data_IF_955112495055
#
_entry.id   IF_955112495055
#
_cell.length_a   1.000
_cell.length_b   1.000
_cell.length_c   1.000
_cell.angle_alpha   90.00
_cell.angle_beta   90.00
_cell.angle_gamma   90.00
#
_symmetry.space_group_name_H-M   'P 1'
#
loop_
_entity.id
_entity.type
_entity.pdbx_description
1 polymer ?
#
# COMPACT_ATOMS: atom_id res chain seq x y z
N UNK A 1 -31.91 5.23 24.37
CA UNK A 1 -30.75 4.92 24.28
C UNK A 1 -29.86 5.37 23.24
N UNK A 2 -29.01 6.19 23.35
CA UNK A 2 -28.34 7.13 21.86
C UNK A 2 -27.49 6.18 21.86
N UNK A 3 -26.92 5.42 21.13
CA UNK A 3 -25.83 4.80 20.40
C UNK A 3 -25.23 5.33 19.88
N UNK A 4 -24.47 6.68 20.36
CA UNK A 4 -23.06 7.37 19.34
C UNK A 4 -22.07 5.96 19.15
N UNK A 5 -21.97 5.33 18.18
CA UNK A 5 -20.98 4.69 17.73
C UNK A 5 -19.94 5.65 17.76
N UNK A 6 -19.06 5.66 18.21
CA UNK A 6 -17.76 6.18 18.43
C UNK A 6 -16.99 5.77 16.87
N UNK A 7 -17.56 6.40 16.09
CA UNK A 7 -16.73 6.40 15.08
C UNK A 7 -15.00 6.08 14.78
N UNK A 8 -14.69 5.24 15.05
CA UNK A 8 -13.03 5.02 15.07
C UNK A 8 -12.40 5.53 13.29
N UNK A 9 -12.84 5.87 12.30
CA UNK A 9 -12.27 6.59 11.22
C UNK A 9 -13.03 7.73 11.16
N UNK A 10 -12.59 8.80 11.23
CA UNK A 10 -13.51 10.21 10.69
C UNK A 10 -13.50 10.14 9.58
N UNK A 11 -14.98 10.90 9.06
CA UNK A 11 -15.28 10.81 7.48
C UNK A 11 -14.03 11.11 6.70
N UNK A 12 -13.28 12.68 7.06
CA UNK A 12 -12.31 12.88 6.11
C UNK A 12 -11.23 11.80 5.86
N UNK A 13 -11.23 11.26 6.91
CA UNK A 13 -9.76 9.87 7.03
C UNK A 13 -10.37 8.67 5.95
N UNK A 14 -11.66 8.53 6.06
CA UNK A 14 -12.58 7.37 5.18
C UNK A 14 -11.90 7.85 3.49
N UNK A 15 -12.63 9.20 3.94
CA UNK A 15 -12.19 9.48 2.14
C UNK A 15 -10.86 9.37 1.62
N UNK A 16 -9.77 9.87 2.66
CA UNK A 16 -8.70 9.89 2.25
C UNK A 16 -7.91 8.46 1.62
N UNK A 17 -8.39 7.58 2.70
CA UNK A 17 -7.81 6.15 2.80
C UNK A 17 -9.03 5.77 1.50
N UNK A 18 -9.80 5.88 1.23
CA UNK A 18 -10.37 4.97 -0.30
C UNK A 18 -9.90 5.76 -1.61
N UNK A 19 -9.83 7.13 -1.41
CA UNK A 19 -8.83 7.94 -2.48
C UNK A 19 -7.89 7.31 -3.24
N UNK A 20 -6.64 6.72 -1.89
CA UNK A 20 -5.65 6.07 -2.02
C UNK A 20 -5.61 4.55 -2.47
N UNK A 21 -6.82 3.64 -1.99
CA UNK A 21 -6.77 2.48 -2.89
C UNK A 21 -7.18 2.96 -4.00
N UNK A 22 -8.58 3.61 -4.47
CA UNK A 22 -8.75 3.70 -6.01
C UNK A 22 -7.45 4.48 -6.52
N UNK A 23 -6.65 4.73 -6.20
CA UNK A 23 -5.56 5.25 -6.57
C UNK A 23 -4.25 4.38 -6.96
N UNK A 24 -4.35 3.87 -6.42
CA UNK A 24 -3.48 2.44 -5.80
C UNK A 24 -4.42 1.51 -7.10
N UNK A 25 -5.34 1.59 -7.48
CA UNK A 25 -5.81 0.36 -8.43
C UNK A 25 -5.75 1.08 -9.90
N UNK A 26 -5.83 2.54 -9.80
CA UNK A 26 -5.73 3.32 -11.44
C UNK A 26 -4.05 3.47 -11.70
N UNK A 27 -3.38 3.18 -10.70
CA UNK A 27 -1.96 3.07 -11.48
C UNK A 27 -1.69 1.98 -11.91
N UNK A 28 -2.36 0.56 -10.85
CA UNK A 28 -2.09 -0.50 -11.75
C UNK A 28 -2.54 -0.65 -12.60
N UNK A 29 -3.63 -0.25 -13.28
CA UNK A 29 -4.19 -0.09 -14.28
C UNK A 29 -3.20 0.36 -15.52
N UNK A 30 -3.10 2.00 -14.73
CA UNK A 30 -2.02 2.51 -15.83
C UNK A 30 -0.54 1.95 -16.31
N UNK A 31 0.28 1.44 -15.25
CA UNK A 31 1.36 0.80 -15.74
C UNK A 31 1.17 -0.78 -15.47
N UNK A 32 0.08 -1.26 -16.51
CA UNK A 32 0.30 -2.39 -16.85
C UNK A 32 0.48 -2.56 -18.14
N UNK A 33 1.75 -1.47 -18.27
CA UNK A 33 2.31 -1.70 -19.90
C UNK A 33 3.44 -2.73 -19.51
N UNK A 34 3.49 -3.19 -21.01
CA UNK A 34 4.04 -4.65 -21.19
C UNK A 34 5.55 -4.72 -21.01
N UNK A 35 6.14 -3.81 -20.26
CA UNK A 35 7.46 -3.79 -19.46
C UNK A 35 7.49 -5.56 -18.87
N UNK A 36 8.76 -6.35 -19.63
CA UNK A 36 8.89 -7.90 -19.44
C UNK A 36 9.88 -7.96 -18.32
N UNK A 37 9.69 -6.71 -17.60
CA UNK A 37 10.77 -6.72 -16.08
C UNK A 37 9.67 -6.94 -14.65
N UNK A 38 9.78 -8.45 -14.06
CA UNK A 38 9.18 -8.66 -13.10
C UNK A 38 9.19 -7.54 -11.99
N UNK A 39 8.16 -7.12 -11.36
CA UNK A 39 7.89 -6.03 -10.43
C UNK A 39 7.77 -4.52 -10.49
N UNK A 40 8.39 -4.21 -11.85
CA UNK A 40 8.22 -2.87 -12.45
C UNK A 40 7.14 -1.90 -11.45
N UNK A 41 5.91 -2.71 -11.56
CA UNK A 41 4.59 -1.79 -11.12
C UNK A 41 5.10 -1.51 -9.90
N UNK A 42 5.67 -2.42 -8.73
CA UNK A 42 6.17 -2.70 -7.54
C UNK A 42 6.33 -0.95 -6.83
N UNK A 43 6.92 -0.27 -7.90
CA UNK A 43 7.32 1.41 -7.18
C UNK A 43 6.62 2.45 -7.44
N UNK A 44 5.37 2.12 -8.67
CA UNK A 44 4.26 3.20 -8.23
C UNK A 44 3.18 3.19 -7.15
N UNK A 45 2.65 1.66 -7.19
CA UNK A 45 1.93 1.50 -5.97
C UNK A 45 1.65 1.15 -4.84
N UNK A 46 3.52 1.28 -4.29
CA UNK A 46 3.36 1.46 -2.97
C UNK A 46 3.32 2.64 -2.26
N UNK A 47 3.39 4.00 -2.94
CA UNK A 47 3.52 5.44 -2.82
C UNK A 47 1.86 5.81 -2.42
N UNK A 48 0.95 5.78 -3.39
CA UNK A 48 -0.65 6.03 -2.47
C UNK A 48 -0.71 5.17 -1.19
N UNK A 49 0.02 4.35 -1.03
CA UNK A 49 -0.40 3.12 0.48
C UNK A 49 0.37 3.84 1.40
N UNK A 50 1.98 4.13 1.45
CA UNK A 50 2.55 4.42 2.46
C UNK A 50 1.94 6.07 2.71
N UNK A 51 1.82 6.80 1.88
CA UNK A 51 1.18 8.06 1.88
C UNK A 51 -0.16 8.19 3.02
N UNK A 52 -1.08 7.41 2.65
CA UNK A 52 -2.54 7.30 3.20
C UNK A 52 -2.12 6.80 4.76
N UNK A 53 -1.54 5.67 4.74
CA UNK A 53 -1.23 5.24 6.44
C UNK A 53 -0.40 6.42 6.74
N UNK A 54 0.95 7.08 6.49
CA UNK A 54 1.58 8.05 7.05
C UNK A 54 0.60 9.29 7.41
N UNK A 55 -0.28 9.91 6.32
CA UNK A 55 -1.46 10.39 6.79
C UNK A 55 -2.30 10.38 8.05
N UNK A 56 -2.98 9.23 7.93
CA UNK A 56 -4.39 8.76 9.00
C UNK A 56 -3.57 8.37 10.55
N UNK A 57 -2.02 8.01 10.01
CA UNK A 57 -1.27 7.75 11.69
C UNK A 57 -2.15 6.81 12.37
N UNK A 58 -3.32 5.52 12.09
CA UNK A 58 -3.71 4.42 12.67
C UNK A 58 -3.68 3.40 12.82
N UNK A 59 -3.83 2.33 13.28
CA UNK A 59 -4.05 0.87 12.67
C UNK A 59 -4.91 0.32 11.79
N UNK A 60 -5.00 -0.23 10.74
CA UNK A 60 -6.03 -0.72 10.14
C UNK A 60 -6.23 0.26 8.68
N UNK A 61 -5.21 1.30 8.78
CA UNK A 61 -5.37 2.06 7.40
C UNK A 61 -5.22 1.72 5.91
N UNK A 62 -4.06 0.90 6.16
CA UNK A 62 -3.09 0.23 5.01
C UNK A 62 -4.25 -0.99 4.65
N UNK A 63 -4.80 -1.48 5.72
CA UNK A 63 -5.59 -2.66 5.59
C UNK A 63 -6.83 -1.99 4.84
N UNK A 64 -7.11 -1.16 5.10
CA UNK A 64 -8.19 -0.29 4.41
C UNK A 64 -8.18 0.10 3.31
N UNK A 65 -7.08 0.64 2.72
CA UNK A 65 -6.54 1.20 1.30
C UNK A 65 -6.31 -0.96 0.83
N UNK A 66 -5.57 -1.28 1.38
CA UNK A 66 -5.66 -2.69 0.42
C UNK A 66 -6.92 -3.47 0.47
N UNK A 67 -8.40 -3.58 1.49
CA UNK A 67 -9.22 -3.75 0.79
C UNK A 67 -9.80 -2.83 -0.27
N UNK A 68 -10.02 -1.71 -0.07
CA UNK A 68 -10.66 -0.85 -1.29
C UNK A 68 -10.08 -1.28 -2.38
N UNK A 69 -8.46 -1.26 -2.68
CA UNK A 69 -7.76 -1.39 -3.64
C UNK A 69 -8.14 -3.27 -4.45
N UNK A 70 -8.12 -4.03 -3.15
CA UNK A 70 -8.22 -5.31 -3.73
C UNK A 70 -9.73 -5.52 -4.23
N UNK A 71 -10.98 -5.12 -3.85
CA UNK A 71 -12.06 -5.41 -4.30
C UNK A 71 -12.24 -4.42 -5.73
N UNK A 72 -11.37 -3.43 -6.12
CA UNK A 72 -11.20 -2.76 -7.07
C UNK A 72 -11.05 -3.79 -8.21
N UNK A 73 -9.58 -3.96 -8.00
CA UNK A 73 -8.52 -5.27 -8.73
C UNK A 73 -9.66 -6.48 -8.98
N UNK A 74 -10.30 -7.09 -7.89
CA UNK A 74 -10.97 -7.83 -8.36
C UNK A 74 -11.92 -7.92 -9.29
N UNK A 75 -13.32 -6.95 -8.68
CA UNK A 75 -14.37 -6.90 -9.92
C UNK A 75 -13.86 -6.30 -11.22
N UNK A 76 -12.82 -5.05 -11.29
CA UNK A 76 -12.59 -5.02 -12.45
C UNK A 76 -11.83 -5.74 -13.55
N UNK A 77 -11.05 -6.78 -12.91
CA UNK A 77 -10.54 -8.11 -13.48
C UNK A 77 -9.07 -7.85 -14.34
N UNK A 78 -8.23 -7.37 -13.35
CA UNK A 78 -7.05 -7.11 -14.13
C UNK A 78 -5.92 -7.89 -14.08
N UNK A 79 -5.72 -9.16 -14.67
CA UNK A 79 -4.92 -10.40 -14.65
C UNK A 79 -5.94 -11.73 -14.40
N UNK A 80 -5.51 -13.07 -15.10
CA UNK A 80 -5.97 -14.17 -14.99
C UNK A 80 -6.46 -14.75 -13.81
N UNK A 81 -5.84 -13.77 -12.82
CA UNK A 81 -5.94 -14.71 -10.75
C UNK A 81 -6.87 -13.43 -10.44
N UNK A 82 -7.91 -12.76 -11.17
CA UNK A 82 -8.66 -11.67 -10.88
C UNK A 82 -9.01 -11.65 -9.28
N UNK A 83 -9.60 -13.19 -8.62
CA UNK A 83 -10.53 -13.31 -7.25
C UNK A 83 -9.19 -13.38 -6.08
N UNK A 84 -8.10 -13.99 -6.61
CA UNK A 84 -6.72 -13.67 -5.33
C UNK A 84 -6.02 -11.91 -5.39
N UNK A 85 -6.37 -11.22 -6.44
CA UNK A 85 -6.28 -10.02 -5.74
C UNK A 85 -6.54 -9.05 -4.71
N UNK A 86 -7.68 -9.76 -4.11
CA UNK A 86 -8.36 -9.52 -2.99
C UNK A 86 -7.29 -9.52 -1.76
N UNK A 87 -6.75 -10.87 -2.00
CA UNK A 87 -6.09 -11.67 -0.88
C UNK A 87 -4.77 -10.78 -0.68
N UNK A 88 -4.01 -10.64 -2.47
CA UNK A 88 -2.78 -9.70 -2.35
C UNK A 88 -3.23 -8.04 -1.58
N UNK A 89 -3.72 -7.29 -2.10
CA UNK A 89 -3.80 -6.31 -1.36
C UNK A 89 -4.09 -6.48 -0.16
N UNK A 90 -4.64 -7.03 0.68
CA UNK A 90 -5.00 -7.51 1.47
C UNK A 90 -3.59 -7.57 2.86
N UNK A 91 -3.01 -8.34 2.25
CA UNK A 91 -1.86 -9.16 2.91
C UNK A 91 -1.01 -8.02 2.37
N UNK A 92 -0.96 -7.09 1.52
CA UNK A 92 0.02 -5.80 1.49
C UNK A 92 -0.13 -4.94 2.31
N UNK A 93 -1.19 -4.55 2.69
CA UNK A 93 -1.97 -3.23 3.01
C UNK A 93 -1.83 -4.01 4.79
N UNK A 94 -2.05 -5.13 5.38
CA UNK A 94 -1.72 -5.86 6.54
C UNK A 94 -0.17 -5.43 6.86
N UNK A 95 0.58 -5.66 5.59
CA UNK A 95 2.06 -5.74 6.49
C UNK A 95 2.73 -4.23 6.31
N UNK A 96 2.33 -3.20 5.59
CA UNK A 96 2.28 -1.61 5.89
C UNK A 96 1.53 -1.37 7.16
N UNK A 97 0.98 -1.46 7.62
CA UNK A 97 0.16 -1.36 8.60
C UNK A 97 1.17 -1.92 10.10
N UNK A 98 1.35 -3.27 9.84
CA UNK A 98 1.98 -3.98 11.08
C UNK A 98 3.72 -2.63 10.85
N UNK A 99 4.28 -2.78 9.83
CA UNK A 99 5.79 -1.76 9.64
C UNK A 99 5.08 -0.22 10.32
N UNK A 100 4.25 0.00 9.51
CA UNK A 100 3.67 1.54 10.25
C UNK A 100 3.63 1.73 11.89
N UNK A 101 3.11 0.51 12.29
CA UNK A 101 3.23 0.77 13.84
C UNK A 101 3.94 -0.21 14.70
N UNK A 102 5.25 -0.90 13.91
CA UNK A 102 6.63 -0.84 14.76
C UNK A 102 7.07 0.49 14.17
N UNK A 103 7.25 1.16 13.58
CA UNK A 103 7.67 2.15 13.12
C UNK A 103 7.21 3.88 13.77
N UNK A 104 6.13 3.54 14.78
CA UNK A 104 5.23 4.54 15.05
C UNK A 104 5.06 5.48 14.33
N UNK A 105 4.72 4.95 13.01
CA UNK A 105 3.95 6.47 11.62
C UNK A 105 5.22 6.85 11.13
N UNK A 106 6.45 7.05 11.65
CA UNK A 106 7.48 7.45 11.07
C UNK A 106 8.41 7.66 9.59
N UNK A 107 7.06 7.76 8.33
CA UNK A 107 7.63 7.67 7.37
C UNK A 107 8.48 8.82 6.80
N UNK A 108 8.65 9.61 7.30
CA UNK A 108 9.30 10.88 7.36
C UNK A 108 10.81 10.34 7.52
N UNK A 109 11.16 9.63 8.09
CA UNK A 109 12.68 8.67 7.68
C UNK A 109 12.39 8.05 6.50
N UNK A 110 13.60 7.96 6.06
CA UNK A 110 13.29 7.44 4.72
C UNK A 110 14.04 6.11 4.72
N UNK A 111 14.22 6.00 6.00
CA UNK A 111 14.89 4.38 5.91
C UNK A 111 13.44 3.64 6.14
N UNK A 112 13.13 4.15 6.65
CA UNK A 112 11.56 3.45 7.20
C UNK A 112 10.77 3.07 6.05
N UNK A 113 10.36 4.13 5.70
CA UNK A 113 9.52 4.03 4.25
C UNK A 113 10.72 3.22 3.17
N UNK A 114 11.64 3.31 3.10
CA UNK A 114 12.09 2.16 2.14
C UNK A 114 12.48 0.97 2.81
N UNK A 115 12.21 0.23 3.76
CA UNK A 115 12.57 -1.10 4.26
C UNK A 115 10.77 -1.61 4.26
N UNK A 116 9.57 -0.67 4.44
CA UNK A 116 8.67 -0.75 4.38
C UNK A 116 8.27 -1.26 2.70
N UNK A 117 8.80 -0.33 2.14
CA UNK A 117 8.30 -0.47 0.79
C UNK A 117 8.94 -1.99 -0.17
N UNK A 118 10.14 -2.33 0.77
CA UNK A 118 10.73 -3.59 -0.25
C UNK A 118 10.04 -4.62 0.30
N UNK A 119 9.57 -4.54 1.91
CA UNK A 119 8.85 -5.34 2.62
C UNK A 119 7.00 -6.16 1.96
N UNK A 120 6.76 -4.50 1.70
CA UNK A 120 5.25 -4.91 0.76
C UNK A 120 5.43 -5.34 -0.45
N UNK A 121 6.55 -5.20 -1.46
CA UNK A 121 6.78 -5.73 -2.41
C UNK A 121 7.24 -7.15 -2.37
N UNK A 122 8.10 -7.53 -1.34
CA UNK A 122 8.12 -9.02 -1.34
C UNK A 122 7.34 -9.99 -0.84
N UNK A 123 6.13 -8.98 -0.12
CA UNK A 123 5.06 -9.99 0.62
C UNK A 123 3.94 -9.87 -0.62
N UNK A 124 4.05 -9.09 -1.68
CA UNK A 124 3.59 -9.02 -2.49
C UNK A 124 3.97 -10.83 -3.67
N UNK A 125 5.32 -10.40 -3.90
CA UNK A 125 5.89 -11.76 -4.64
C UNK A 125 5.40 -12.73 -4.24
N UNK A 126 5.21 -13.27 -2.79
CA UNK A 126 5.60 -14.04 -1.82
C UNK A 126 4.28 -14.52 -2.23
N UNK A 127 3.08 -13.94 -2.08
CA UNK A 127 1.25 -13.90 -1.71
C UNK A 127 1.17 -14.44 -3.60
N UNK A 128 1.94 -13.63 -4.55
CA UNK A 128 1.93 -14.12 -5.94
C UNK A 128 2.17 -15.96 -5.93
N UNK A 129 3.11 -15.85 -6.13
CA UNK A 129 4.05 -17.32 -5.84
C UNK A 129 3.11 -18.36 -5.12
N UNK A 130 2.34 -18.37 -4.07
CA UNK A 130 1.99 -19.21 -2.97
C UNK A 130 0.35 -19.16 -4.07
N UNK A 131 0.09 -18.13 -4.97
CA UNK A 131 -1.07 -18.89 -5.57
C UNK A 131 -0.89 -19.79 -7.00
N UNK A 132 0.09 -19.25 -6.85
CA UNK A 132 0.80 -20.04 -8.80
C UNK A 132 0.90 -21.74 -7.95
N UNK A 133 1.69 -21.66 -6.78
CA UNK A 133 2.00 -22.84 -6.68
C UNK A 133 0.18 -23.42 -6.24
N UNK A 134 -0.82 -23.16 -5.79
CA UNK A 134 -1.93 -23.66 -5.44
C UNK A 134 -2.54 -23.88 -6.52
N UNK A 135 -2.34 -23.31 -7.72
CA UNK A 135 -3.17 -23.43 -8.92
C UNK A 135 -2.42 -24.67 -9.87
N UNK A 136 -1.03 -24.89 -9.22
CA UNK A 136 -0.38 -26.41 -9.68
C UNK A 136 0.61 -25.91 -11.22
N UNK A 137 0.99 -24.69 -10.96
CA UNK A 137 2.49 -24.43 -12.02
C UNK A 137 3.38 -25.10 -11.57
N UNK A 138 4.34 -25.45 -12.04
CA UNK A 138 5.45 -26.69 -12.16
C UNK A 138 6.62 -25.49 -11.07
N UNK A 139 6.94 -26.36 -10.08
CA UNK A 139 7.41 -25.29 -8.99
C UNK A 139 9.02 -24.89 -10.18
N UNK A 140 9.88 -25.95 -10.71
CA UNK A 140 11.13 -25.37 -11.42
C UNK A 140 10.88 -24.24 -11.89
N UNK A 141 9.51 -23.36 -12.72
CA UNK A 141 9.87 -22.35 -13.15
C UNK A 141 9.40 -21.46 -12.03
N UNK A 142 8.92 -21.89 -10.76
CA UNK A 142 8.61 -20.84 -9.96
C UNK A 142 10.28 -20.58 -9.02
N UNK A 143 10.49 -21.83 -8.80
CA UNK A 143 12.24 -21.67 -7.81
C UNK A 143 12.97 -20.63 -8.85
N UNK A 144 12.95 -20.95 -10.52
CA UNK A 144 14.06 -19.88 -11.43
C UNK A 144 13.61 -18.29 -11.30
N UNK A 145 12.62 -18.18 -11.03
CA UNK A 145 11.29 -17.05 -11.33
C UNK A 145 11.88 -16.02 -10.14
N UNK A 146 11.99 -16.97 -9.05
CA UNK A 146 12.04 -16.04 -7.49
C UNK A 146 13.59 -15.78 -7.48
N UNK A 147 14.16 -16.28 -7.66
CA UNK A 147 15.80 -16.08 -7.86
C UNK A 147 16.09 -14.39 -8.21
N UNK A 148 15.60 -14.15 -9.86
CA UNK A 148 15.41 -12.90 -10.26
C UNK A 148 14.36 -11.93 -10.05
N UNK A 149 12.93 -12.39 -10.02
CA UNK A 149 12.25 -11.22 -9.40
C UNK A 149 12.18 -10.86 -7.53
N UNK A 150 13.07 -12.02 -6.97
CA UNK A 150 13.48 -11.21 -5.61
C UNK A 150 14.36 -9.70 -5.38
N UNK A 151 15.38 -9.59 -6.42
CA UNK A 151 16.13 -8.57 -6.68
C UNK A 151 15.31 -7.47 -7.31
N UNK A 152 14.62 -7.67 -8.47
CA UNK A 152 14.05 -6.74 -9.04
C UNK A 152 12.59 -6.39 -7.80
N UNK A 153 11.95 -7.08 -7.25
CA UNK A 153 10.85 -6.40 -6.28
C UNK A 153 11.88 -5.78 -5.08
N UNK A 154 12.79 -6.22 -4.51
CA UNK A 154 13.25 -5.46 -3.50
C UNK A 154 13.85 -4.04 -4.40
N UNK A 155 14.31 -3.89 -5.11
CA UNK A 155 14.42 -2.61 -6.06
C UNK A 155 14.06 -1.46 -6.29
N UNK A 156 12.62 -2.13 -6.84
CA UNK A 156 11.59 -1.37 -6.87
C UNK A 156 10.79 -0.89 -5.91
N UNK A 157 10.60 -1.90 -4.73
CA UNK A 157 10.02 -1.61 -3.70
C UNK A 157 10.87 -0.62 -2.45
N UNK A 158 12.37 -0.83 -2.49
CA UNK A 158 12.68 0.51 -2.31
C UNK A 158 12.94 1.50 -2.75
N UNK A 159 12.49 1.73 -4.19
CA UNK A 159 12.42 3.15 -4.52
C UNK A 159 10.88 3.65 -4.54
N UNK A 160 10.03 2.49 -4.45
CA UNK A 160 8.56 2.95 -4.12
C UNK A 160 9.00 3.81 -2.49
N UNK A 161 9.75 2.95 -1.61
CA UNK A 161 9.48 3.55 -0.25
C UNK A 161 10.26 5.29 -0.54
N UNK A 162 11.57 5.24 -0.92
CA UNK A 162 12.23 6.46 -1.19
C UNK A 162 11.94 8.05 -1.59
N UNK A 163 10.66 7.71 -2.77
CA UNK A 163 9.71 8.73 -2.85
C UNK A 163 9.10 8.79 -2.61
N UNK A 164 8.14 7.75 -1.92
CA UNK A 164 7.28 7.91 -0.71
C UNK A 164 7.56 8.75 0.43
N UNK A 165 8.93 8.66 1.13
CA UNK A 165 9.63 9.45 2.07
C UNK A 165 9.54 10.64 1.40
N UNK A 166 9.74 11.26 0.34
CA UNK A 166 9.95 11.95 -0.06
C UNK A 166 9.06 13.37 -0.19
N UNK A 167 7.81 12.60 -0.69
CA UNK A 167 6.49 13.53 -0.79
C UNK A 167 6.07 13.74 0.69
N UNK A 168 6.18 13.00 1.15
CA UNK A 168 6.15 12.90 2.72
C UNK A 168 6.80 13.82 3.40
N UNK A 169 8.24 14.10 3.44
CA UNK A 169 8.77 15.58 3.92
C UNK A 169 8.51 16.61 2.95
N UNK A 170 7.58 16.69 1.78
CA UNK A 170 7.35 17.92 1.55
C UNK A 170 5.98 17.90 1.80
N UNK A 171 4.97 16.99 2.29
CA UNK A 171 3.72 17.45 2.36
C UNK A 171 3.65 17.72 4.33
N UNK A 172 4.39 17.65 4.60
CA UNK A 172 5.13 18.21 6.30
C UNK A 172 5.73 19.46 6.21
N UNK A 173 6.35 19.74 5.13
CA UNK A 173 6.95 21.53 5.08
C UNK A 173 5.89 22.24 4.71
N UNK A 174 5.30 21.30 3.48
CA UNK A 174 3.91 22.15 3.20
C UNK A 174 2.63 22.63 4.61
N UNK A 175 2.91 22.31 5.51
CA UNK A 175 1.79 22.19 6.63
C UNK A 175 0.93 21.53 6.31
N UNK A 176 0.60 20.39 5.28
CA UNK A 176 -0.58 19.72 5.19
C UNK A 176 -0.41 18.99 6.02
N UNK A 177 0.52 18.12 6.87
CA UNK A 177 0.73 17.18 8.16
C UNK A 177 1.07 17.79 9.12
N UNK A 178 0.67 18.55 10.33
CA UNK A 178 0.29 19.21 11.33
C UNK A 178 -0.55 20.01 11.78
N UNK A 179 -1.76 20.61 11.11
CA UNK A 179 -3.02 21.40 11.24
C UNK A 179 -4.13 20.50 12.02
N UNK A 180 -4.08 19.52 12.95
CA UNK A 180 -5.65 19.56 13.68
C UNK A 180 -5.36 19.59 15.15
N UNK A 181 -5.44 21.48 15.51
CA UNK A 181 -5.61 21.93 17.05
C UNK A 181 -5.38 23.45 17.37
N UNK A 182 -6.19 24.22 15.69
CA UNK A 182 -6.62 25.94 16.22
C UNK A 182 -7.70 25.62 15.41
N UNK A 183 -8.93 25.43 15.48
CA UNK A 183 -10.23 26.10 14.71
C UNK A 183 -11.26 25.18 15.95
N UNK A 184 -11.24 24.92 16.95
CA UNK A 184 -12.72 24.98 18.07
C UNK A 184 -13.05 26.17 19.41
N UNK A 185 -12.13 26.91 19.59
CA UNK A 185 -11.80 28.03 20.44
C UNK A 185 -12.43 29.48 20.14
N UNK A 186 -13.27 29.99 17.96
CA UNK A 186 -13.02 30.71 18.15
C UNK A 186 -14.83 31.22 18.02
N UNK A 187 -16.12 29.99 18.34
CA UNK A 187 -17.07 30.54 18.37
C UNK A 187 -17.07 30.06 19.85
N UNK A 188 -17.70 30.86 20.69
CA UNK A 188 -17.93 30.42 22.25
C UNK A 188 -18.34 32.11 22.84
#
# INVERSE_FOLDING_TARGET
>A
MNLRIEKYFSLNEILLLTLCGALIFVLKVIFKLPIHLPGHSGAFWVIPLIIGVSFVKKPGSGLYIGLVSGLLASFFGIGALHVFDLVKYLSIGAATDLFAVLFAYRFDNVAVAVITGIFANVIKMLVNYSIQLVLGVQPFFIILGIGVSSVTHIVFGAIGGLISAFIIQRLIRAGLVGENNESSSDFS
#
